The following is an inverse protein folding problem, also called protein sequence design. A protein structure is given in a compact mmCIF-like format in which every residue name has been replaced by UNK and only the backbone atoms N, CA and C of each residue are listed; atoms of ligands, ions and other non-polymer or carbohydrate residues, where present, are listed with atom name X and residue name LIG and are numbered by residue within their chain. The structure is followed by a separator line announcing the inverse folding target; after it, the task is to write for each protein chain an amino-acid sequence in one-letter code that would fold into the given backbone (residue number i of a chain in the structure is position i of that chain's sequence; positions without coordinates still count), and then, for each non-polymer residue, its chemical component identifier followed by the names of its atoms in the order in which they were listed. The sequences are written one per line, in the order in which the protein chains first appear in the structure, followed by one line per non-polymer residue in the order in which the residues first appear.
data_IF_523734026255
#
_entry.id   IF_523734026255
#
_cell.length_a   1.000
_cell.length_b   1.000
_cell.length_c   1.000
_cell.angle_alpha   90.00
_cell.angle_beta   90.00
_cell.angle_gamma   90.00
#
_symmetry.space_group_name_H-M   'P 1'
#
loop_
_entity.id
_entity.type
_entity.pdbx_description
1 polymer ?
#
# COMPACT_ATOMS: atom_id res chain seq x y z
N UNK A 1 -8.47 19.13 10.95
CA UNK A 1 -8.99 18.41 10.15
C UNK A 1 -7.87 17.97 9.60
N UNK A 2 -8.17 16.41 9.43
CA UNK A 2 -6.73 15.40 9.11
C UNK A 2 -7.25 14.64 8.50
N UNK A 3 -6.37 13.71 7.43
CA UNK A 3 -6.86 12.54 6.49
C UNK A 3 -6.84 11.42 7.83
N UNK A 4 -8.01 10.84 8.14
CA UNK A 4 -8.20 9.27 9.31
C UNK A 4 -7.59 8.28 8.54
N UNK A 5 -8.33 8.01 6.60
CA UNK A 5 -7.51 6.79 6.35
C UNK A 5 -7.96 6.82 5.08
N UNK A 6 -7.04 5.86 4.28
CA UNK A 6 -7.92 5.91 2.39
C UNK A 6 -8.26 4.47 2.89
N UNK A 7 -9.30 4.16 1.81
CA UNK A 7 -9.54 2.91 1.76
C UNK A 7 -9.34 2.46 0.21
N UNK A 8 -9.03 0.80 0.46
CA UNK A 8 -8.66 0.71 -1.31
C UNK A 8 -9.64 -1.23 -0.62
N UNK A 9 -10.21 -1.38 -1.67
CA UNK A 9 -10.96 -2.92 -2.03
C UNK A 9 -10.23 -3.81 -2.64
N UNK A 10 -9.75 -5.02 -1.72
CA UNK A 10 -8.70 -5.66 -2.30
C UNK A 10 -9.43 -7.14 -2.55
N UNK A 11 -9.07 -7.84 -3.49
CA UNK A 11 -9.73 -9.25 -3.46
C UNK A 11 -9.96 -10.40 -2.61
N UNK A 12 -8.25 -10.54 -2.04
CA UNK A 12 -7.94 -11.49 -0.66
C UNK A 12 -7.42 -10.41 0.26
N UNK A 13 -8.09 -10.26 1.64
CA UNK A 13 -7.72 -9.73 2.46
C UNK A 13 -6.11 -9.96 2.93
N UNK A 14 -5.94 -11.39 3.20
CA UNK A 14 -4.69 -11.78 3.59
C UNK A 14 -3.34 -11.48 3.04
N UNK A 15 -3.67 -11.87 1.29
CA UNK A 15 -2.46 -11.32 0.50
C UNK A 15 -2.01 -9.91 0.74
N UNK A 16 -3.52 -9.00 0.92
CA UNK A 16 -3.04 -7.32 1.04
C UNK A 16 -2.26 -7.15 2.67
N UNK A 17 -3.10 -7.69 3.70
CA UNK A 17 -2.27 -7.79 4.71
C UNK A 17 -0.66 -8.10 4.62
N UNK A 18 -0.26 -9.03 4.17
CA UNK A 18 1.24 -9.30 3.74
C UNK A 18 1.92 -8.41 3.29
N UNK A 19 1.81 -8.30 2.22
CA UNK A 19 2.33 -7.08 1.52
C UNK A 19 1.94 -5.61 2.30
N UNK A 20 1.19 -5.45 2.97
CA UNK A 20 1.78 -4.20 3.03
C UNK A 20 2.59 -4.43 4.43
N UNK A 21 2.40 -5.13 5.54
CA UNK A 21 2.94 -5.65 6.77
C UNK A 21 4.32 -6.62 6.01
N UNK A 22 4.39 -7.58 5.34
CA UNK A 22 5.87 -8.00 5.31
C UNK A 22 6.30 -7.57 3.81
N UNK A 23 6.19 -6.81 2.96
CA UNK A 23 6.98 -6.30 2.46
C UNK A 23 7.21 -4.52 2.55
N UNK A 24 6.03 -4.07 3.06
CA UNK A 24 6.50 -2.36 3.34
C UNK A 24 6.56 -1.97 4.69
N UNK A 25 6.42 -3.17 5.48
CA UNK A 25 6.90 -3.10 6.61
C UNK A 25 5.55 -2.18 7.54
N UNK A 26 4.81 -2.03 7.31
CA UNK A 26 3.33 -1.67 8.18
C UNK A 26 3.31 -2.52 9.06
N UNK A 27 2.28 -2.30 10.05
CA UNK A 27 1.40 -2.64 11.24
C UNK A 27 0.51 -3.02 10.86
N UNK A 28 -0.21 -4.36 11.45
CA UNK A 28 -1.19 -4.62 10.96
C UNK A 28 -2.19 -4.27 12.71
N UNK A 29 -3.17 -3.06 12.65
CA UNK A 29 -3.66 -2.09 13.54
C UNK A 29 -5.01 -2.58 14.01
N UNK A 30 -5.95 -3.65 13.26
CA UNK A 30 -6.96 -3.93 13.67
C UNK A 30 -7.73 -4.25 12.60
N UNK A 31 -8.34 -5.60 12.69
CA UNK A 31 -9.64 -6.04 11.83
C UNK A 31 -10.92 -5.91 12.63
N UNK A 32 -12.02 -6.00 11.44
CA UNK A 32 -13.38 -5.79 11.94
C UNK A 32 -14.00 -7.04 10.91
N UNK A 33 -14.87 -7.78 11.24
CA UNK A 33 -15.82 -9.02 10.24
C UNK A 33 -17.02 -8.38 10.31
N UNK A 34 -17.69 -7.93 9.45
CA UNK A 34 -19.20 -7.60 9.17
C UNK A 34 -20.17 -8.70 8.51
N UNK A 35 -20.42 -10.02 8.92
CA UNK A 35 -20.70 -10.96 8.49
C UNK A 35 -22.58 -10.66 7.51
N UNK A 36 -22.98 -10.28 7.94
CA UNK A 36 -24.46 -9.06 8.18
C UNK A 36 -24.50 -8.12 7.14
N UNK A 37 -23.29 -7.86 6.85
CA UNK A 37 -22.88 -6.90 5.75
C UNK A 37 -21.89 -7.38 4.60
N UNK A 38 -21.74 -8.62 4.98
CA UNK A 38 -21.17 -9.12 3.87
C UNK A 38 -19.89 -8.77 3.17
N UNK A 39 -18.89 -8.12 4.80
CA UNK A 39 -17.65 -7.30 4.44
C UNK A 39 -16.66 -7.65 5.44
N UNK A 40 -14.81 -8.08 5.37
CA UNK A 40 -14.14 -7.88 6.57
C UNK A 40 -13.45 -6.85 6.21
N UNK A 41 -12.97 -5.98 7.13
CA UNK A 41 -11.78 -4.98 6.69
C UNK A 41 -11.12 -4.81 7.97
N UNK A 42 -9.73 -4.77 7.18
CA UNK A 42 -8.60 -4.53 8.14
C UNK A 42 -7.82 -3.25 7.97
N UNK A 43 -7.37 -2.75 9.05
CA UNK A 43 -6.29 -1.33 9.15
C UNK A 43 -4.82 -1.46 9.28
N UNK A 44 -4.50 -0.99 8.41
CA UNK A 44 -2.50 -1.02 8.48
C UNK A 44 -2.11 0.52 8.59
N UNK A 45 -0.84 -0.12 8.61
CA UNK A 45 -0.23 1.51 8.53
C UNK A 45 1.27 1.55 9.47
N UNK A 46 1.88 2.13 9.49
CA UNK A 46 3.35 2.71 10.58
C UNK A 46 2.87 2.85 11.72
N UNK A 47 1.64 3.33 11.85
CA UNK A 47 1.52 3.56 13.57
C UNK A 47 0.04 4.19 13.49
N UNK A 48 -1.13 4.78 14.41
CA UNK A 48 -2.09 4.85 14.46
C UNK A 48 -2.42 6.15 14.18
N UNK A 49 -3.72 6.85 14.06
CA UNK A 49 -4.26 8.12 14.26
C UNK A 49 -3.83 8.57 15.98
N UNK A 50 -3.96 9.67 16.18
CA UNK A 50 -4.25 10.90 15.69
C UNK A 50 -2.40 11.02 14.49
N UNK A 51 -1.57 10.10 15.13
CA UNK A 51 0.46 10.41 14.46
C UNK A 51 0.19 10.49 13.13
N UNK A 52 -0.56 9.03 12.96
CA UNK A 52 -0.61 8.55 11.25
C UNK A 52 -1.89 8.03 10.71
N UNK A 53 -1.85 8.50 9.62
CA UNK A 53 -2.88 8.16 8.71
C UNK A 53 -2.86 6.98 8.51
N UNK A 54 -4.42 6.06 8.11
CA UNK A 54 -3.93 4.47 7.98
C UNK A 54 -4.62 4.04 6.62
N UNK A 55 -4.19 2.63 6.66
CA UNK A 55 -5.36 2.36 5.03
C UNK A 55 -5.87 1.56 5.47
N UNK A 56 -7.86 1.57 5.21
CA UNK A 56 -8.31 0.56 5.50
C UNK A 56 -8.52 -0.32 4.06
N UNK A 57 -8.35 -1.65 4.57
CA UNK A 57 -8.49 -2.66 3.51
C UNK A 57 -9.27 -3.27 3.45
N UNK A 58 -10.62 -3.38 2.66
CA UNK A 58 -12.11 -3.78 2.30
C UNK A 58 -11.91 -5.03 1.52
N UNK A 59 -11.85 -6.25 2.04
CA UNK A 59 -12.97 -7.16 1.08
C UNK A 59 -14.14 -7.53 1.31
N UNK A 60 -14.94 -7.32 -0.17
CA UNK A 60 -16.16 -7.87 0.29
C UNK A 60 -16.37 -9.12 -0.04
N UNK A 61 -17.43 -9.79 0.53
CA UNK A 61 -17.46 -11.55 0.12
C UNK A 61 -17.83 -11.59 -1.12
N UNK A 62 -16.92 -12.40 -1.74
CA UNK A 62 -17.29 -13.20 -2.99
C UNK A 62 -16.77 -12.49 -4.23
N UNK A 63 -16.18 -11.41 -3.39
CA UNK A 63 -15.67 -10.31 -4.99
C UNK A 63 -14.13 -10.66 -4.81
N UNK A 64 -13.31 -11.61 -5.42
CA UNK A 64 -11.79 -11.55 -5.87
C UNK A 64 -10.93 -10.58 -6.92
N UNK A 65 -11.47 -9.98 -7.32
CA UNK A 65 -11.05 -8.75 -8.53
C UNK A 65 -11.73 -7.66 -8.47
N UNK A 66 -10.28 -6.95 -8.52
CA UNK A 66 -11.47 -5.36 -9.13
C UNK A 66 -10.54 -4.55 -10.14
N UNK A 67 -10.73 -3.52 -10.81
CA UNK A 67 -10.43 -2.94 -12.11
C UNK A 67 -10.10 -1.45 -11.11
N UNK A 68 -8.71 -0.89 -11.29
CA UNK A 68 -8.47 0.10 -10.42
C UNK A 68 -9.16 0.96 -11.73
N UNK A 69 -9.11 0.95 -12.98
CA UNK A 69 -9.74 1.87 -14.20
C UNK A 69 -8.31 3.36 -14.00
N UNK A 70 -8.93 4.34 -14.51
CA UNK A 70 -7.90 5.60 -15.07
C UNK A 70 -7.87 5.98 -14.10
N UNK A 71 -9.17 6.17 -13.03
CA UNK A 71 -9.09 7.34 -12.13
C UNK A 71 -7.94 7.83 -10.35
N UNK A 72 -7.69 6.09 -10.49
CA UNK A 72 -7.15 6.06 -9.32
C UNK A 72 -5.46 6.31 -9.87
N UNK A 73 -4.63 6.94 -9.07
CA UNK A 73 -2.99 7.56 -9.27
C UNK A 73 -2.46 6.22 -8.74
N UNK A 74 -2.13 6.83 -7.39
CA UNK A 74 -1.25 6.08 -6.72
C UNK A 74 -1.27 6.80 -5.22
N UNK A 75 -0.62 6.03 -4.09
CA UNK A 75 -0.35 6.07 -2.53
C UNK A 75 1.26 6.73 -2.67
N UNK A 76 1.65 7.63 -2.29
CA UNK A 76 2.98 7.71 -1.57
C UNK A 76 3.70 6.96 -0.56
N UNK A 77 4.72 6.60 -0.58
CA UNK A 77 5.18 6.12 0.90
C UNK A 77 7.10 6.84 0.94
N UNK A 78 7.38 6.96 2.29
CA UNK A 78 8.84 8.03 2.33
C UNK A 78 9.85 6.07 2.44
N UNK A 79 10.90 6.53 1.89
CA UNK A 79 11.60 5.51 2.01
C UNK A 79 13.10 6.00 2.40
N UNK A 80 13.77 4.90 3.15
CA UNK A 80 15.11 5.57 2.61
C UNK A 80 15.97 5.18 1.71
N UNK A 81 15.65 3.71 1.26
CA UNK A 81 16.55 3.26 0.18
C UNK A 81 15.32 2.88 -1.03
N UNK A 82 15.66 3.48 -1.64
CA UNK A 82 14.27 3.16 -2.95
C UNK A 82 15.22 2.05 -3.80
N UNK A 83 16.15 2.01 -3.81
CA UNK A 83 17.06 0.51 -4.41
C UNK A 83 16.46 -0.48 -4.12
N UNK A 84 16.64 -0.75 -2.41
CA UNK A 84 16.83 -1.66 -1.41
C UNK A 84 15.25 -2.13 -1.47
N UNK A 85 14.51 -1.44 -1.40
CA UNK A 85 12.65 -1.59 -1.46
C UNK A 85 12.32 -2.09 -2.21
N UNK A 86 12.88 -1.22 -3.64
CA UNK A 86 12.33 -2.30 -4.54
C UNK A 86 13.09 -3.76 -4.72
N UNK A 87 14.22 -4.18 -4.60
CA UNK A 87 15.05 -5.69 -4.22
C UNK A 87 14.48 -6.38 -3.36
N UNK A 88 13.50 -5.74 -2.05
CA UNK A 88 12.53 -6.72 -1.35
C UNK A 88 11.20 -6.82 -1.85
N UNK A 89 10.76 -6.03 -2.55
CA UNK A 89 9.32 -5.90 -3.11
C UNK A 89 9.48 -7.52 -4.38
N UNK A 90 10.68 -7.55 -5.25
CA UNK A 90 10.74 -8.41 -5.88
C UNK A 90 11.44 -9.56 -5.56
N UNK A 91 12.13 -9.89 -4.48
CA UNK A 91 12.56 -10.97 -3.65
C UNK A 91 11.11 -11.85 -2.82
N UNK A 92 9.80 -11.03 -2.80
CA UNK A 92 8.51 -11.37 -2.01
C UNK A 92 7.41 -11.54 -3.39
N UNK A 93 8.43 -11.67 -4.43
CA UNK A 93 7.03 -11.94 -5.68
C UNK A 93 6.48 -10.75 -6.43
N UNK A 94 6.71 -9.39 -5.81
CA UNK A 94 5.76 -8.03 -5.95
C UNK A 94 6.61 -8.18 -7.73
N UNK A 95 5.28 -6.51 -7.81
CA UNK A 95 5.61 -5.93 -9.33
C UNK A 95 5.94 -4.68 -8.95
N UNK A 96 7.70 -4.58 -9.41
CA UNK A 96 7.99 -2.98 -9.84
C UNK A 96 8.00 -2.57 -11.06
N UNK A 97 7.11 -1.52 -10.95
CA UNK A 97 6.73 -0.69 -12.47
C UNK A 97 7.39 0.43 -13.11
N UNK A 98 7.96 0.99 -12.17
CA UNK A 98 9.20 1.50 -12.61
C UNK A 98 10.31 1.28 -11.70
N UNK A 99 11.69 1.36 -12.19
CA UNK A 99 12.88 0.94 -11.62
C UNK A 99 13.15 2.23 -10.43
N UNK A 100 13.83 1.62 -9.44
CA UNK A 100 14.23 2.95 -8.73
C UNK A 100 15.11 3.77 -9.40
N UNK A 101 15.54 5.60 -9.46
CA UNK A 101 15.99 6.26 -9.97
C UNK A 101 15.37 7.78 -9.70
N UNK A 102 16.32 8.59 -10.14
CA UNK A 102 16.07 9.99 -10.31
C UNK A 102 14.95 10.13 -10.62
N UNK A 103 14.01 11.22 -10.07
CA UNK A 103 12.86 11.51 -11.39
C UNK A 103 13.42 12.74 -12.29
N UNK A 104 12.50 12.31 -13.50
CA UNK A 104 12.97 13.31 -15.03
C UNK A 104 13.32 14.42 -13.79
N UNK A 105 13.95 15.27 -14.25
CA UNK A 105 14.64 16.74 -14.08
C UNK A 105 15.19 16.78 -12.95
N UNK A 106 15.42 16.47 -11.93
CA UNK A 106 15.37 16.24 -10.30
C UNK A 106 16.87 14.95 -10.11
N UNK A 107 16.46 15.08 -8.84
CA UNK A 107 17.79 14.04 -8.25
C UNK A 107 17.19 13.29 -7.01
N UNK A 108 15.40 13.47 -6.82
CA UNK A 108 15.07 12.70 -5.65
C UNK A 108 14.62 11.41 -6.47
N UNK A 109 15.04 10.21 -5.75
CA UNK A 109 15.13 8.89 -6.15
C UNK A 109 13.77 8.77 -6.43
N UNK A 110 12.69 7.78 -6.71
CA UNK A 110 11.89 7.36 -6.62
C UNK A 110 11.10 5.96 -7.72
N UNK A 111 10.17 5.29 -7.46
CA UNK A 111 10.30 4.13 -7.91
C UNK A 111 8.57 3.60 -7.80
N UNK A 112 8.33 3.46 -8.83
CA UNK A 112 6.61 2.47 -8.71
C UNK A 112 6.88 1.33 -8.46
N UNK A 113 5.86 1.02 -7.45
CA UNK A 113 5.26 -0.49 -7.36
C UNK A 113 3.81 -1.07 -7.27
N UNK A 114 3.89 -1.96 -7.55
CA UNK A 114 1.73 -2.52 -7.60
C UNK A 114 1.80 -3.16 -6.34
N UNK A 115 0.80 -3.11 -5.31
CA UNK A 115 0.18 -3.58 -5.10
C UNK A 115 -0.26 -5.16 -5.24
N UNK A 116 -1.07 -6.09 -4.56
CA UNK A 116 -1.69 -7.56 -5.31
C UNK A 116 -2.89 -7.23 -5.96
N UNK A 117 -3.94 -6.04 -5.82
CA UNK A 117 -4.81 -5.46 -7.25
C UNK A 117 -4.53 -4.92 -7.70
N UNK A 118 -3.24 -4.49 -7.87
CA UNK A 118 -2.92 -3.58 -9.11
C UNK A 118 -2.75 -2.03 -8.34
N UNK A 119 -3.11 -1.77 -7.53
CA UNK A 119 -2.90 -0.80 -6.89
C UNK A 119 -1.61 0.24 -6.86
N UNK A 120 -0.96 1.51 -7.59
CA UNK A 120 -0.12 1.69 -7.55
C UNK A 120 0.63 2.42 -6.45
N UNK A 121 1.87 2.24 -5.91
CA UNK A 121 2.55 2.47 -4.58
C UNK A 121 3.74 3.24 -5.28
N UNK A 122 4.18 5.00 -5.08
CA UNK A 122 4.61 5.30 -5.25
C UNK A 122 6.05 5.17 -3.95
N UNK A 123 7.46 4.83 -3.99
CA UNK A 123 8.49 4.66 -2.99
C UNK A 123 9.08 6.16 -3.33
N UNK A 124 9.59 7.33 -2.32
CA UNK A 124 10.11 8.35 -2.39
C UNK A 124 11.34 8.08 -1.19
N UNK A 125 12.72 8.32 -2.08
CA UNK A 125 13.93 8.75 -1.13
C UNK A 125 13.61 9.84 -0.19
N UNK A 126 13.22 10.00 0.90
CA UNK A 126 13.12 11.27 1.97
C UNK A 126 13.37 10.95 3.28
N UNK A 127 13.72 11.82 3.99
CA UNK A 127 13.93 11.43 6.08
C UNK A 127 12.50 10.65 6.42
N UNK A 128 12.76 10.10 7.17
CA UNK A 128 11.72 9.53 7.72
C UNK A 128 10.68 10.24 8.95
N UNK A 129 11.48 11.51 8.55
CA UNK A 129 11.17 12.77 10.41
C UNK A 129 10.92 13.74 9.62
#
# INVERSE_FOLDING_TARGET
MRILHTMLRVGDLQRSIDFYTKVLGMKLLRTTDRPDQKYTLAFVGYGSNPEHAELELTYNYGVDKYDPGTAYGHIAIAVEDAYKTCEQVKAQGGNVTREAGPVKGGDTVIAFIQDPDGYKVELIERGLV
#
